data_IF_246483905598
#
_entry.id   IF_246483905598
#
_cell.length_a   1.000
_cell.length_b   1.000
_cell.length_c   1.000
_cell.angle_alpha   90.00
_cell.angle_beta   90.00
_cell.angle_gamma   90.00
#
_symmetry.space_group_name_H-M   'P 1'
#
loop_
_entity.id
_entity.type
_entity.pdbx_description
1 polymer ?
#
# COMPACT_ATOMS: atom_id res chain seq x y z
N UNK A 1 -15.89 5.51 15.17
CA UNK A 1 -15.42 6.11 16.24
C UNK A 1 -14.78 7.50 15.29
N UNK A 2 -14.74 8.68 16.17
CA UNK A 2 -14.17 10.13 15.87
C UNK A 2 -13.32 10.42 16.03
N UNK A 3 -12.12 10.51 16.01
CA UNK A 3 -10.81 10.99 16.65
C UNK A 3 -10.47 11.87 15.91
N UNK A 4 -9.63 12.77 16.94
CA UNK A 4 -8.86 14.04 16.70
C UNK A 4 -7.02 13.72 16.57
N UNK A 5 -6.62 14.06 15.41
CA UNK A 5 -5.25 13.48 15.07
C UNK A 5 -4.08 14.53 15.26
N UNK A 6 -3.40 15.25 15.62
CA UNK A 6 -2.10 16.74 14.89
C UNK A 6 -1.54 15.68 13.74
N UNK A 7 -1.15 16.40 12.82
CA UNK A 7 -1.07 16.21 11.60
C UNK A 7 -0.28 17.66 11.16
N UNK A 8 1.45 16.86 10.71
CA UNK A 8 1.81 18.19 9.99
C UNK A 8 1.70 18.17 8.55
N UNK A 9 1.51 19.85 8.95
CA UNK A 9 1.12 20.80 7.44
C UNK A 9 1.13 20.03 6.40
N UNK A 10 2.16 19.57 6.34
CA UNK A 10 2.94 18.73 5.22
C UNK A 10 1.86 17.48 4.26
N UNK A 11 1.78 16.95 6.16
CA UNK A 11 0.82 15.55 5.61
C UNK A 11 -0.45 15.60 5.30
N UNK A 12 -1.30 16.75 6.19
CA UNK A 12 -2.58 17.22 5.94
C UNK A 12 -2.84 17.92 4.32
N UNK A 13 -1.91 18.69 3.79
CA UNK A 13 -1.92 19.29 2.33
C UNK A 13 -1.82 17.50 1.28
N UNK A 14 -0.81 17.33 1.54
CA UNK A 14 -0.77 15.38 0.84
C UNK A 14 -2.21 14.72 0.60
N UNK A 15 -2.82 14.70 2.22
CA UNK A 15 -3.90 13.76 2.18
C UNK A 15 -5.24 14.23 1.49
N UNK A 16 -5.52 15.86 1.73
CA UNK A 16 -6.67 16.51 0.78
C UNK A 16 -6.46 16.66 -0.63
N UNK A 17 -5.06 16.29 -1.23
CA UNK A 17 -5.11 16.40 -2.56
C UNK A 17 -5.19 14.53 -3.04
N UNK A 18 -5.42 14.17 -2.49
CA UNK A 18 -5.26 12.47 -2.45
C UNK A 18 -6.88 12.68 -2.40
N UNK A 19 -7.44 13.13 -1.30
CA UNK A 19 -8.76 13.12 -0.90
C UNK A 19 -9.79 13.52 -2.52
N UNK A 20 -9.11 14.81 -3.15
CA UNK A 20 -10.21 15.51 -3.94
C UNK A 20 -9.63 14.64 -5.60
N UNK A 21 -8.56 14.25 -5.56
CA UNK A 21 -8.35 13.00 -6.58
C UNK A 21 -9.24 12.07 -6.42
N UNK A 22 -9.66 11.26 -5.57
CA UNK A 22 -10.19 10.16 -5.49
C UNK A 22 -11.80 10.54 -5.21
N UNK A 23 -11.92 11.79 -5.19
CA UNK A 23 -13.07 12.33 -4.73
C UNK A 23 -14.18 11.87 -3.45
N UNK A 24 -13.26 11.80 -2.96
CA UNK A 24 -13.82 11.16 -1.44
C UNK A 24 -13.35 11.90 -0.11
N UNK A 25 -13.33 11.61 1.12
CA UNK A 25 -13.27 12.45 2.21
C UNK A 25 -11.81 12.14 2.80
N UNK A 26 -11.57 13.35 3.58
CA UNK A 26 -10.05 13.22 4.01
C UNK A 26 -9.83 11.95 5.32
N UNK A 27 -11.17 12.22 5.81
CA UNK A 27 -11.19 11.36 7.02
C UNK A 27 -11.28 9.78 6.37
N UNK A 28 -11.23 9.64 5.36
CA UNK A 28 -11.29 8.32 4.46
C UNK A 28 -10.53 7.84 3.99
N UNK A 29 -9.87 8.79 3.75
CA UNK A 29 -8.16 8.37 2.87
C UNK A 29 -7.12 8.30 4.50
N UNK A 30 -7.23 8.75 5.14
CA UNK A 30 -6.26 8.88 6.47
C UNK A 30 -7.27 7.22 7.00
N UNK A 31 -8.14 7.53 7.24
CA UNK A 31 -8.70 5.77 7.64
C UNK A 31 -7.92 4.27 6.89
N UNK A 32 -8.38 4.42 5.56
CA UNK A 32 -7.73 3.43 4.67
C UNK A 32 -6.29 3.62 4.66
N UNK A 33 -5.17 4.37 4.99
CA UNK A 33 -3.70 4.29 4.97
C UNK A 33 -3.49 4.00 6.38
N UNK A 34 -4.18 4.40 7.51
CA UNK A 34 -4.35 4.01 8.74
C UNK A 34 -4.43 2.48 8.76
N UNK A 35 -5.44 1.99 8.20
CA UNK A 35 -5.93 0.42 8.10
C UNK A 35 -4.61 -0.46 7.81
N UNK A 36 -4.49 0.27 6.39
CA UNK A 36 -3.42 -0.61 5.72
C UNK A 36 -1.72 -0.54 6.53
N UNK A 37 -1.52 0.56 7.48
CA UNK A 37 -0.26 0.49 7.86
C UNK A 37 -0.41 -0.51 9.38
N UNK A 38 -1.43 -0.68 10.20
CA UNK A 38 -1.59 -1.32 11.12
C UNK A 38 -2.36 -2.47 11.24
N UNK A 39 -2.78 -3.24 9.94
CA UNK A 39 -3.20 -4.71 9.61
C UNK A 39 -1.68 -5.02 9.76
N UNK A 40 -1.79 -6.35 10.79
CA UNK A 40 -0.11 -7.03 10.42
C UNK A 40 0.14 -7.43 8.50
N UNK A 41 1.43 -7.93 8.71
CA UNK A 41 1.44 -8.71 7.15
C UNK A 41 1.33 -9.99 7.44
N UNK A 42 0.56 -10.15 6.50
CA UNK A 42 0.25 -11.62 6.73
C UNK A 42 1.97 -12.43 6.37
N UNK A 43 1.89 -13.70 7.43
CA UNK A 43 3.53 -14.10 7.96
C UNK A 43 4.58 -14.09 6.48
N UNK A 44 4.85 -13.31 6.50
CA UNK A 44 6.10 -13.74 5.63
C UNK A 44 5.64 -12.87 4.21
N UNK A 45 4.72 -11.65 4.44
CA UNK A 45 4.44 -10.84 3.06
C UNK A 45 5.35 -9.20 3.44
N UNK A 46 6.34 -9.11 3.61
CA UNK A 46 7.02 -7.60 3.52
C UNK A 46 7.68 -7.79 2.42
N UNK A 47 7.56 -7.56 0.96
CA UNK A 47 7.84 -7.76 -0.22
C UNK A 47 9.85 -7.28 -0.03
N UNK A 48 10.99 -7.95 0.07
CA UNK A 48 12.14 -7.28 0.25
C UNK A 48 12.74 -7.02 -1.14
N UNK A 49 12.13 -5.49 -1.37
CA UNK A 49 13.15 -4.43 -2.38
C UNK A 49 14.54 -4.32 -2.57
N UNK A 50 15.16 -4.62 -3.26
CA UNK A 50 16.88 -4.47 -3.42
C UNK A 50 17.16 -3.86 -5.17
N UNK A 51 17.76 -3.33 -4.93
CA UNK A 51 19.00 -3.27 -6.58
C UNK A 51 19.59 -4.36 -6.84
N UNK A 52 19.21 -5.07 -7.89
CA UNK A 52 19.84 -6.30 -7.84
C UNK A 52 21.46 -6.24 -8.75
N UNK A 53 22.32 -6.56 -8.57
CA UNK A 53 24.09 -5.80 -8.89
C UNK A 53 23.97 -6.27 -10.05
N UNK A 54 23.56 -6.87 -10.89
CA UNK A 54 23.87 -7.36 -11.86
C UNK A 54 23.54 -6.26 -13.69
N UNK A 55 21.99 -5.71 -12.74
CA UNK A 55 20.93 -4.98 -13.64
C UNK A 55 20.95 -4.14 -13.66
N UNK A 56 20.93 -3.45 -11.94
CA UNK A 56 20.84 -2.37 -11.76
C UNK A 56 19.51 -1.90 -11.30
N UNK A 57 18.52 -3.14 -11.78
CA UNK A 57 17.19 -2.79 -11.49
C UNK A 57 16.45 -2.85 -10.19
N UNK A 58 15.48 -2.77 -9.66
CA UNK A 58 14.65 -2.45 -8.16
C UNK A 58 14.05 -3.88 -8.59
N UNK A 59 14.41 -4.99 -7.37
CA UNK A 59 13.79 -6.16 -7.87
C UNK A 59 12.97 -6.21 -6.39
N UNK A 60 12.02 -7.05 -6.50
CA UNK A 60 10.89 -7.51 -5.30
C UNK A 60 11.37 -8.83 -5.14
N UNK A 61 11.54 -9.41 -3.98
CA UNK A 61 11.37 -10.89 -3.84
C UNK A 61 10.17 -10.47 -2.30
N UNK A 62 8.99 -12.10 -3.17
CA UNK A 62 7.88 -12.30 -2.52
C UNK A 62 8.47 -13.35 -1.74
N UNK A 63 9.08 -13.94 -1.62
CA UNK A 63 9.38 -15.48 -0.64
C UNK A 63 8.70 -16.42 -0.82
N UNK A 64 7.89 -16.40 -2.35
CA UNK A 64 7.00 -17.58 -2.70
C UNK A 64 7.09 -17.86 -4.42
N UNK A 65 7.48 -18.97 -5.09
CA UNK A 65 7.24 -18.21 -6.22
C UNK A 65 5.93 -18.68 -7.07
N UNK A 66 5.70 -17.31 -8.05
CA UNK A 66 4.61 -16.58 -8.64
C UNK A 66 4.37 -17.79 -9.82
N UNK A 67 3.05 -18.54 -10.01
CA UNK A 67 2.69 -19.10 -10.87
C UNK A 67 1.58 -19.41 -11.62
N UNK A 68 1.30 -19.55 -12.85
CA UNK A 68 0.50 -18.92 -13.90
C UNK A 68 -1.14 -19.18 -13.53
N UNK A 69 -1.25 -19.97 -11.93
CA UNK A 69 -2.13 -20.58 -11.66
C UNK A 69 -2.75 -18.99 -10.79
N UNK A 70 -1.48 -18.64 -9.99
CA UNK A 70 -1.78 -17.32 -8.93
C UNK A 70 -2.02 -16.00 -9.75
N UNK A 71 -1.69 -15.89 -11.05
CA UNK A 71 -1.99 -14.74 -12.14
C UNK A 71 -3.31 -15.47 -12.28
N UNK A 72 -3.81 -16.29 -12.86
CA UNK A 72 -4.89 -16.46 -13.44
C UNK A 72 -6.69 -16.23 -12.10
N UNK A 73 -6.20 -16.77 -11.04
CA UNK A 73 -6.62 -16.24 -9.71
C UNK A 73 -7.00 -14.79 -9.38
N UNK A 74 -6.09 -14.21 -9.56
CA UNK A 74 -5.63 -12.25 -9.29
C UNK A 74 -6.83 -11.73 -10.66
N UNK A 75 -6.89 -12.22 -11.71
CA UNK A 75 -7.75 -11.78 -13.07
C UNK A 75 -9.29 -12.35 -12.96
N UNK A 76 -9.44 -13.53 -12.32
CA UNK A 76 -10.83 -13.86 -12.46
C UNK A 76 -11.63 -13.61 -11.10
N UNK A 77 -11.38 -12.64 -10.15
CA UNK A 77 -11.77 -11.98 -9.22
C UNK A 77 -12.15 -10.69 -8.73
N UNK A 78 -12.18 -9.76 -11.12
CA UNK A 78 -12.84 -9.15 -11.42
C UNK A 78 -14.64 -8.77 -11.97
#
# INVERSE_FOLDING_TARGET
MRTTVDLPEDTLRRVKNIAADRRTSVSKVIADYVQKAVDPPAEGSYPRYHIEPDTGFMVVDLGYPVTSEDVRRALDDE
#
